data_IF_116710318483
#
_entry.id   IF_116710318483
#
_cell.length_a   1.000
_cell.length_b   1.000
_cell.length_c   1.000
_cell.angle_alpha   90.00
_cell.angle_beta   90.00
_cell.angle_gamma   90.00
#
_symmetry.space_group_name_H-M   'P 1'
#
loop_
_entity.id
_entity.type
_entity.pdbx_description
1 polymer ?
#
# COMPACT_ATOMS: atom_id res chain seq x y z
N UNK A 1 42.65 18.11 -54.23
CA UNK A 1 42.16 17.18 -54.21
C UNK A 1 41.01 16.98 -55.34
N UNK A 2 40.73 16.00 -56.14
CA UNK A 2 40.03 16.11 -57.75
C UNK A 2 38.62 16.21 -57.32
N UNK A 3 37.84 16.94 -57.72
CA UNK A 3 36.28 17.14 -57.74
C UNK A 3 35.50 16.03 -57.54
N UNK A 4 36.29 15.20 -58.26
CA UNK A 4 34.95 13.47 -58.52
C UNK A 4 35.23 12.80 -56.80
N UNK A 5 36.27 13.10 -55.99
CA UNK A 5 36.84 12.32 -55.07
C UNK A 5 35.82 13.13 -53.63
N UNK A 6 35.76 14.69 -53.70
CA UNK A 6 34.28 15.46 -52.98
C UNK A 6 33.09 14.48 -53.10
N UNK A 7 32.71 14.49 -54.26
CA UNK A 7 31.24 14.50 -54.52
C UNK A 7 31.17 12.69 -54.14
N UNK A 8 32.41 12.22 -53.93
CA UNK A 8 32.00 10.57 -53.79
C UNK A 8 31.41 10.78 -52.41
N UNK A 9 32.56 11.45 -51.87
CA UNK A 9 32.70 11.79 -50.20
C UNK A 9 31.47 12.00 -49.78
N UNK A 10 31.08 13.33 -49.88
CA UNK A 10 29.59 13.85 -49.79
C UNK A 10 28.30 12.66 -49.54
N UNK A 11 28.60 12.05 -51.23
CA UNK A 11 27.32 10.88 -51.17
C UNK A 11 27.59 9.95 -50.20
N UNK A 12 28.81 9.34 -50.25
CA UNK A 12 28.66 8.15 -49.10
C UNK A 12 28.49 8.45 -47.75
N UNK A 13 28.35 10.02 -47.24
CA UNK A 13 28.24 10.54 -45.77
C UNK A 13 26.31 10.67 -45.79
N UNK A 14 25.55 10.91 -47.21
CA UNK A 14 24.87 11.14 -47.22
C UNK A 14 24.10 9.83 -47.41
N UNK A 15 24.56 8.79 -47.91
CA UNK A 15 24.03 7.30 -47.90
C UNK A 15 24.14 6.38 -46.97
N UNK A 16 25.29 6.69 -46.20
CA UNK A 16 25.98 5.35 -45.35
C UNK A 16 25.30 5.78 -43.98
N UNK A 17 25.60 7.42 -43.87
CA UNK A 17 24.81 7.81 -42.32
C UNK A 17 23.63 7.16 -41.55
N UNK A 18 22.49 7.32 -42.54
CA UNK A 18 20.95 7.16 -42.07
C UNK A 18 20.57 5.61 -42.08
N UNK A 19 21.55 4.78 -42.79
CA UNK A 19 21.34 3.33 -42.58
C UNK A 19 22.07 2.98 -41.02
N UNK A 20 23.36 3.49 -40.83
CA UNK A 20 23.97 2.93 -39.72
C UNK A 20 22.97 3.28 -38.13
N UNK A 21 22.36 4.69 -38.49
CA UNK A 21 21.26 5.20 -37.07
C UNK A 21 20.21 4.64 -36.97
N UNK A 22 19.85 3.88 -38.48
CA UNK A 22 18.58 2.83 -37.79
C UNK A 22 18.87 1.73 -37.44
N UNK A 23 19.99 0.82 -36.94
CA UNK A 23 20.50 -0.14 -36.19
C UNK A 23 20.56 0.21 -34.47
N UNK A 24 20.22 1.33 -34.49
CA UNK A 24 20.30 1.52 -32.58
C UNK A 24 18.86 2.26 -32.48
N UNK A 25 18.00 2.51 -32.97
CA UNK A 25 16.23 2.80 -32.41
C UNK A 25 16.22 1.49 -31.61
N UNK A 26 16.22 2.03 -29.84
CA UNK A 26 15.75 1.40 -29.20
C UNK A 26 14.20 0.59 -29.21
N UNK A 27 13.86 -0.67 -29.46
CA UNK A 27 12.98 -1.29 -29.78
C UNK A 27 11.65 -0.43 -28.50
N UNK A 28 10.66 0.11 -29.17
CA UNK A 28 9.64 0.95 -28.18
C UNK A 28 8.82 -0.25 -27.92
N UNK A 29 8.55 -1.35 -27.14
CA UNK A 29 8.02 -2.56 -26.64
C UNK A 29 6.60 -1.59 -26.15
N UNK A 30 5.84 -0.87 -26.88
CA UNK A 30 4.72 -0.56 -25.90
C UNK A 30 4.19 -1.44 -25.37
N UNK A 31 3.85 -1.95 -24.11
CA UNK A 31 2.89 -2.63 -23.33
C UNK A 31 1.72 -2.73 -23.21
N UNK A 32 0.22 -2.52 -23.60
CA UNK A 32 -0.77 -2.14 -23.01
C UNK A 32 -1.12 -3.16 -22.32
N UNK A 33 -1.76 -2.62 -20.93
CA UNK A 33 -2.58 -3.19 -19.84
C UNK A 33 -4.17 -3.27 -19.88
N UNK A 34 -4.44 -4.28 -19.60
CA UNK A 34 -6.29 -3.98 -19.72
C UNK A 34 -6.83 -4.61 -17.72
N UNK A 35 -7.23 -3.77 -17.73
CA UNK A 35 -7.87 -4.10 -16.20
C UNK A 35 -9.47 -3.66 -16.29
N UNK A 36 -10.57 -4.74 -15.21
CA UNK A 36 -11.93 -3.99 -15.08
C UNK A 36 -12.03 -3.39 -13.85
N UNK A 37 -12.68 -2.49 -13.28
CA UNK A 37 -13.26 -1.65 -12.23
C UNK A 37 -14.33 -2.49 -11.32
N UNK A 38 -14.01 -1.61 -10.27
CA UNK A 38 -15.17 -2.12 -9.03
C UNK A 38 -16.76 -1.88 -10.31
N UNK A 39 -17.10 -0.98 -10.94
CA UNK A 39 -18.24 -1.12 -11.68
C UNK A 39 -18.25 -2.25 -13.16
N UNK A 40 -17.44 -2.99 -12.93
CA UNK A 40 -17.36 -3.82 -14.22
C UNK A 40 -16.62 -3.02 -15.81
N UNK A 41 -16.15 -1.65 -15.81
CA UNK A 41 -15.72 -1.07 -16.76
C UNK A 41 -13.95 -1.67 -17.49
N UNK A 42 -14.02 -1.81 -18.87
CA UNK A 42 -12.92 -2.16 -19.00
C UNK A 42 -11.58 -0.75 -19.14
N UNK A 43 -10.05 -1.14 -18.96
CA UNK A 43 -9.62 0.40 -19.27
C UNK A 43 -8.39 -0.62 -19.23
N UNK A 44 -7.70 0.72 -20.11
CA UNK A 44 -6.77 0.18 -20.46
C UNK A 44 -5.60 0.83 -19.83
N UNK A 45 -4.34 1.09 -19.91
CA UNK A 45 -3.02 1.32 -19.23
C UNK A 45 -1.76 1.34 -19.93
N UNK A 46 -0.78 2.27 -20.43
CA UNK A 46 0.01 1.49 -20.92
C UNK A 46 1.51 1.79 -20.20
N UNK A 47 1.16 2.23 -18.65
CA UNK A 47 1.79 2.31 -17.31
C UNK A 47 0.80 1.08 -16.23
N UNK A 48 1.39 0.28 -15.77
CA UNK A 48 0.81 -0.56 -15.31
C UNK A 48 0.67 -0.14 -13.76
N UNK A 49 1.83 1.07 -13.22
CA UNK A 49 1.54 1.88 -11.75
C UNK A 49 0.36 2.60 -11.39
N UNK A 50 -0.13 3.09 -13.44
CA UNK A 50 -1.59 4.01 -13.07
C UNK A 50 -2.65 2.88 -12.22
N UNK A 51 -2.55 1.69 -12.27
CA UNK A 51 -3.76 0.75 -12.10
C UNK A 51 -4.32 0.78 -10.77
N UNK A 52 -5.01 1.03 -10.02
CA UNK A 52 -5.59 0.69 -8.89
C UNK A 52 -5.31 -0.98 -8.05
N UNK A 53 -4.50 -1.03 -6.63
CA UNK A 53 -4.20 -1.75 -6.56
C UNK A 53 -5.19 -3.13 -6.56
N UNK A 54 -6.18 -3.15 -5.97
CA UNK A 54 -7.44 -4.39 -6.39
C UNK A 54 -7.27 -4.36 -7.45
N UNK A 55 -6.93 -3.87 -8.41
CA UNK A 55 -7.29 -4.34 -9.55
C UNK A 55 -6.05 -5.27 -10.59
N UNK A 56 -5.39 -4.90 -10.30
CA UNK A 56 -3.51 -5.33 -10.49
C UNK A 56 -3.68 -6.80 -10.83
N UNK A 57 -4.10 -7.47 -9.53
CA UNK A 57 -4.23 -9.02 -9.74
C UNK A 57 -5.09 -9.35 -10.77
N UNK A 58 -5.97 -8.55 -11.67
CA UNK A 58 -6.50 -9.39 -12.60
C UNK A 58 -6.36 -8.42 -13.85
N UNK A 59 -4.88 -7.69 -14.02
CA UNK A 59 -4.75 -7.17 -15.29
C UNK A 59 -4.49 -8.27 -16.56
N UNK A 60 -4.26 -8.21 -17.58
CA UNK A 60 -4.49 -9.01 -18.57
C UNK A 60 -2.94 -8.32 -19.12
N UNK A 61 -1.76 -8.31 -19.90
CA UNK A 61 -1.29 -7.87 -20.79
C UNK A 61 -1.55 -8.13 -22.13
N UNK A 62 -2.07 -7.20 -23.04
CA UNK A 62 -2.61 -7.53 -24.03
C UNK A 62 -1.49 -6.76 -25.32
N UNK A 63 -0.88 -7.61 -25.92
CA UNK A 63 -0.09 -7.55 -27.27
C UNK A 63 -1.27 -7.34 -28.51
N UNK A 64 -0.81 -6.36 -29.12
CA UNK A 64 -1.79 -6.25 -30.31
C UNK A 64 -1.44 -7.21 -31.51
N UNK A 65 -2.36 -7.97 -31.68
CA UNK A 65 -2.90 -8.91 -32.92
C UNK A 65 -5.03 -8.89 -32.71
N UNK A 66 -5.54 -8.52 -33.46
CA UNK A 66 -6.16 -8.33 -33.00
C UNK A 66 -7.50 -9.82 -33.62
N UNK A 67 -8.08 -10.26 -32.36
CA UNK A 67 -8.34 -11.88 -32.27
C UNK A 67 -10.02 -11.52 -32.19
N UNK A 68 -11.09 -11.89 -33.07
CA UNK A 68 -12.29 -11.94 -33.27
C UNK A 68 -13.18 -12.52 -32.32
N UNK A 69 -13.95 -11.69 -31.27
CA UNK A 69 -14.90 -12.32 -30.66
C UNK A 69 -15.63 -13.37 -30.93
N UNK A 70 -15.66 -14.14 -29.99
CA UNK A 70 -17.61 -15.12 -30.16
C UNK A 70 -17.53 -15.16 -28.41
N UNK A 71 -18.86 -15.64 -28.68
CA UNK A 71 -20.09 -14.99 -27.70
C UNK A 71 -20.35 -15.70 -26.25
N UNK A 72 -20.78 -14.49 -25.18
CA UNK A 72 -21.20 -14.93 -23.94
C UNK A 72 -21.83 -15.92 -23.54
N UNK A 73 -21.28 -17.25 -22.50
CA UNK A 73 -22.89 -17.60 -21.84
C UNK A 73 -22.68 -17.63 -20.85
N UNK A 74 -23.95 -17.25 -20.81
CA UNK A 74 -24.89 -16.70 -19.35
C UNK A 74 -25.17 -18.25 -18.89
N UNK A 75 -25.04 -18.53 -17.72
CA UNK A 75 -25.44 -19.54 -16.91
C UNK A 75 -25.72 -18.79 -15.31
N UNK A 76 -26.86 -19.17 -15.11
CA UNK A 76 -27.88 -18.12 -13.98
C UNK A 76 -27.37 -19.29 -12.87
N UNK A 77 -27.57 -18.72 -11.60
CA UNK A 77 -27.70 -19.31 -9.79
C UNK A 77 -29.08 -19.86 -9.90
N UNK A 78 -29.34 -20.30 -8.81
CA UNK A 78 -30.14 -20.43 -7.89
C UNK A 78 -29.80 -21.04 -6.31
N UNK A 79 -29.05 -20.56 -5.63
CA UNK A 79 -28.86 -20.47 -4.25
C UNK A 79 -29.96 -21.83 -3.74
N UNK A 80 -30.09 -22.39 -2.59
CA UNK A 80 -29.67 -22.16 -1.16
C UNK A 80 -29.78 -23.25 -0.11
N UNK A 81 -29.05 -23.75 0.82
CA UNK A 81 -29.53 -24.76 2.11
C UNK A 81 -28.53 -23.70 3.09
N UNK A 82 -29.62 -23.95 4.25
CA UNK A 82 -29.51 -22.87 5.29
C UNK A 82 -28.74 -24.71 6.41
N UNK A 83 -28.51 -24.29 7.73
CA UNK A 83 -28.90 -24.90 8.98
C UNK A 83 -27.67 -25.39 9.90
N UNK A 84 -27.39 -25.70 11.12
CA UNK A 84 -27.79 -24.61 11.93
C UNK A 84 -26.96 -25.62 13.24
N UNK A 85 -26.86 -24.52 14.61
CA UNK A 85 -26.57 -24.93 15.76
C UNK A 85 -25.30 -25.16 16.33
N UNK A 86 -24.74 -24.43 17.85
CA UNK A 86 -24.76 -24.60 19.45
C UNK A 86 -23.27 -25.05 19.62
N UNK A 87 -23.22 -23.73 20.08
CA UNK A 87 -22.17 -24.50 21.73
C UNK A 87 -22.54 -25.13 22.55
N UNK A 88 -21.76 -25.39 23.99
CA UNK A 88 -22.16 -24.81 25.29
C UNK A 88 -21.00 -24.52 26.03
N UNK A 89 -20.52 -23.32 26.45
CA UNK A 89 -20.52 -22.51 27.48
C UNK A 89 -20.24 -23.82 29.10
N UNK A 90 -19.14 -23.09 29.55
CA UNK A 90 -19.17 -22.87 31.44
C UNK A 90 -17.90 -22.62 32.02
N UNK A 91 -17.78 -22.06 33.17
CA UNK A 91 -17.64 -20.86 33.20
C UNK A 91 -16.49 -20.46 34.27
N UNK A 92 -16.89 -19.30 35.81
CA UNK A 92 -15.82 -18.48 36.48
C UNK A 92 -14.69 -18.30 36.19
N UNK A 93 -14.94 -16.62 36.63
CA UNK A 93 -14.94 -16.06 37.79
C UNK A 93 -14.60 -14.60 37.38
N UNK A 94 -15.68 -14.05 37.81
CA UNK A 94 -16.51 -13.25 38.79
C UNK A 94 -14.83 -11.93 39.25
N UNK A 95 -15.48 -10.70 39.46
CA UNK A 95 -15.54 -9.68 40.08
C UNK A 95 -14.39 -9.20 40.12
N UNK A 96 -14.21 -7.64 39.60
CA UNK A 96 -14.19 -6.63 40.74
C UNK A 96 -14.30 -5.24 39.37
N UNK A 97 -15.15 -4.39 39.97
CA UNK A 97 -15.58 -3.14 40.30
C UNK A 97 -15.40 -2.20 40.02
N UNK A 98 -16.13 -1.01 39.36
CA UNK A 98 -16.11 0.42 39.05
C UNK A 98 -14.85 1.40 39.26
N UNK A 99 -14.16 1.26 38.62
CA UNK A 99 -12.94 2.36 38.54
C UNK A 99 -12.81 2.87 37.17
N UNK A 100 -13.90 4.04 36.92
CA UNK A 100 -14.08 5.60 36.39
C UNK A 100 -12.67 6.13 37.24
N UNK A 101 -11.98 6.35 36.04
CA UNK A 101 -11.30 7.48 35.84
C UNK A 101 -9.78 7.68 35.07
N UNK A 102 -8.94 6.89 35.63
CA UNK A 102 -7.63 6.92 36.13
C UNK A 102 -7.40 5.36 34.76
N UNK A 103 -6.22 6.05 33.83
CA UNK A 103 -5.93 4.77 33.15
C UNK A 103 -5.24 3.95 33.72
N UNK A 104 -5.64 2.67 33.66
CA UNK A 104 -4.67 1.30 34.16
C UNK A 104 -2.99 2.00 33.63
N UNK A 105 -1.93 1.02 34.46
CA UNK A 105 -0.62 0.88 34.18
C UNK A 105 -0.48 0.40 33.18
N UNK A 106 -1.08 -0.59 32.65
CA UNK A 106 -1.58 -1.52 31.22
C UNK A 106 -1.58 -0.66 30.24
N UNK A 107 -2.76 0.06 30.41
CA UNK A 107 -2.80 0.85 29.19
C UNK A 107 -2.00 2.26 29.24
N UNK A 108 -1.69 2.72 30.21
CA UNK A 108 -0.77 3.65 29.91
C UNK A 108 0.82 3.12 28.85
N UNK A 109 1.18 1.43 29.81
CA UNK A 109 2.43 1.33 28.99
C UNK A 109 1.91 1.08 27.34
N UNK A 110 0.78 0.48 27.34
CA UNK A 110 0.30 0.33 25.85
C UNK A 110 0.07 1.77 25.29
N UNK A 111 -0.13 2.94 25.45
CA UNK A 111 -0.16 3.76 25.11
C UNK A 111 1.34 4.76 24.46
N UNK A 112 2.06 4.56 25.12
CA UNK A 112 3.61 4.68 25.13
C UNK A 112 4.66 3.86 24.15
N UNK A 113 4.15 2.34 24.08
CA UNK A 113 4.63 1.69 23.02
C UNK A 113 4.04 1.97 21.75
N UNK A 114 2.63 2.32 21.53
CA UNK A 114 2.14 2.91 20.25
C UNK A 114 2.53 4.06 19.72
N UNK A 115 2.67 5.30 20.82
CA UNK A 115 3.69 6.33 20.47
C UNK A 115 4.91 5.76 19.91
N UNK A 116 5.80 5.39 20.45
CA UNK A 116 7.06 4.90 20.48
C UNK A 116 6.71 4.43 18.89
N UNK A 117 6.18 3.15 18.79
CA UNK A 117 6.10 2.48 17.41
C UNK A 117 5.54 3.61 16.22
N UNK A 118 4.95 4.33 16.31
CA UNK A 118 4.14 5.39 15.08
C UNK A 118 5.29 6.54 15.57
N UNK A 119 5.68 7.20 15.85
CA UNK A 119 6.77 7.78 15.62
C UNK A 119 8.26 7.17 15.13
N UNK A 120 8.66 5.76 15.18
CA UNK A 120 9.50 5.15 14.26
C UNK A 120 9.45 4.95 13.29
N UNK A 121 8.16 4.35 13.38
CA UNK A 121 7.44 4.22 11.58
C UNK A 121 7.28 5.47 11.16
N UNK A 122 6.75 6.95 11.67
CA UNK A 122 7.20 8.01 10.68
C UNK A 122 9.16 7.90 10.13
N UNK A 123 9.60 7.69 10.92
CA UNK A 123 10.61 8.80 10.81
C UNK A 123 11.70 6.97 10.11
N UNK A 124 11.17 5.92 9.97
CA UNK A 124 11.43 4.89 8.97
C UNK A 124 11.07 5.26 7.68
N UNK A 125 10.05 6.01 7.62
CA UNK A 125 9.42 6.22 5.70
C UNK A 125 9.84 7.80 5.33
N UNK A 126 10.14 8.29 6.37
CA UNK A 126 10.54 9.73 6.10
C UNK A 126 11.56 10.27 5.10
N UNK A 127 12.39 9.24 5.27
CA UNK A 127 13.92 9.13 3.76
C UNK A 127 13.32 8.70 2.39
N UNK A 128 12.27 8.53 2.57
CA UNK A 128 11.45 7.92 0.96
C UNK A 128 10.11 8.90 0.43
N UNK A 129 10.12 9.62 1.36
CA UNK A 129 8.39 9.81 1.05
C UNK A 129 8.57 11.05 -0.48
N UNK A 130 9.92 12.23 -0.17
CA UNK A 130 9.98 13.25 -0.70
C UNK A 130 11.16 13.17 -1.99
N UNK A 131 11.56 11.84 -2.18
CA UNK A 131 12.76 11.10 -2.79
C UNK A 131 11.95 10.12 -4.33
N UNK A 132 12.68 10.54 -5.36
CA UNK A 132 12.66 9.67 -6.69
C UNK A 132 12.81 7.83 -5.83
N UNK A 133 11.76 7.19 -6.74
CA UNK A 133 11.20 6.12 -6.20
C UNK A 133 12.26 5.20 -6.40
N UNK A 134 12.14 4.72 -4.36
CA UNK A 134 13.81 3.96 -4.18
C UNK A 134 13.36 2.39 -4.02
N UNK A 135 13.96 1.78 -4.34
CA UNK A 135 13.63 0.44 -4.35
C UNK A 135 13.68 -0.31 -3.07
N UNK A 136 14.72 0.45 -2.49
CA UNK A 136 14.65 -0.08 -0.72
C UNK A 136 14.01 0.16 -0.03
N UNK A 137 12.90 1.23 -0.22
CA UNK A 137 11.46 1.11 0.80
C UNK A 137 10.71 -0.05 0.78
N UNK A 138 11.00 -1.25 -0.11
CA UNK A 138 10.57 -2.72 0.04
C UNK A 138 11.55 -3.35 1.10
N UNK A 139 12.73 -3.08 1.46
CA UNK A 139 13.29 -3.67 2.48
C UNK A 139 12.58 -3.36 3.55
N UNK A 140 12.55 -2.20 3.72
CA UNK A 140 12.40 -1.26 5.02
C UNK A 140 11.23 -1.54 5.61
N UNK A 141 9.46 -1.57 4.76
CA UNK A 141 8.77 -2.13 5.07
C UNK A 141 8.89 -3.53 5.67
N UNK A 142 9.21 -4.43 5.29
CA UNK A 142 9.08 -5.91 5.59
C UNK A 142 9.99 -5.88 6.86
N UNK A 143 10.85 -5.22 7.33
CA UNK A 143 11.60 -4.93 8.59
C UNK A 143 10.58 -4.42 9.76
N UNK A 144 9.30 -4.13 9.29
CA UNK A 144 8.40 -3.44 10.53
C UNK A 144 7.19 -4.32 10.75
N UNK A 145 6.81 -5.53 9.51
CA UNK A 145 5.74 -6.24 9.71
C UNK A 145 5.41 -6.66 10.88
N UNK A 146 6.21 -7.50 11.01
CA UNK A 146 6.06 -8.38 12.25
C UNK A 146 5.19 -7.42 13.67
N UNK A 147 6.48 -6.33 13.91
CA UNK A 147 6.19 -5.37 14.99
C UNK A 147 4.87 -4.94 14.95
N UNK A 148 4.20 -4.64 14.17
CA UNK A 148 3.31 -4.24 13.22
C UNK A 148 2.20 -4.79 13.73
N UNK A 149 2.17 -5.84 13.23
CA UNK A 149 1.50 -7.02 13.42
C UNK A 149 0.85 -7.30 14.82
N UNK A 150 2.17 -7.80 15.59
CA UNK A 150 2.35 -7.92 16.78
C UNK A 150 1.51 -6.53 17.98
N UNK A 151 1.95 -5.36 17.59
CA UNK A 151 1.42 -4.40 18.14
C UNK A 151 -0.19 -4.68 18.21
N UNK A 152 -0.31 -4.41 17.04
CA UNK A 152 -2.05 -4.01 16.58
C UNK A 152 -2.85 -5.23 17.54
N UNK A 153 -2.30 -6.47 17.57
CA UNK A 153 -3.23 -7.31 18.00
C UNK A 153 -2.90 -7.08 19.11
N UNK A 154 -2.03 -6.51 20.25
CA UNK A 154 -1.97 -6.54 21.86
C UNK A 154 -2.41 -5.44 21.75
N UNK A 155 -2.92 -4.33 21.00
CA UNK A 155 -3.60 -2.68 21.13
C UNK A 155 -5.72 -3.48 21.29
N UNK A 156 -5.20 -4.04 20.59
CA UNK A 156 -6.69 -4.46 20.18
C UNK A 156 -7.68 -5.58 21.53
N UNK A 157 -6.69 -6.13 22.34
CA UNK A 157 -7.22 -6.19 23.90
C UNK A 157 -7.98 -5.48 24.09
N UNK A 158 -7.62 -4.38 24.65
CA UNK A 158 -7.60 -2.96 25.51
C UNK A 158 -8.98 -2.34 24.99
N UNK A 159 -10.02 -1.85 26.19
CA UNK A 159 -11.06 -1.70 25.94
C UNK A 159 -11.27 0.48 25.65
N UNK A 160 -9.83 0.76 25.64
CA UNK A 160 -9.61 1.82 25.43
C UNK A 160 -10.03 2.42 23.93
N UNK A 161 -10.64 3.31 23.74
CA UNK A 161 -11.23 3.61 22.27
C UNK A 161 -9.95 4.04 21.32
N UNK A 162 -9.10 4.94 21.97
CA UNK A 162 -7.99 5.56 20.97
C UNK A 162 -6.85 4.12 21.06
N UNK A 163 -6.78 3.43 21.70
CA UNK A 163 -5.68 1.80 21.43
C UNK A 163 -6.69 1.11 20.39
N UNK A 164 -8.35 0.48 20.53
CA UNK A 164 -9.05 0.26 19.44
C UNK A 164 -8.68 0.67 18.04
N UNK A 165 -8.74 1.81 17.83
CA UNK A 165 -8.33 2.81 16.82
C UNK A 165 -7.00 2.89 16.35
N UNK A 166 -6.42 2.83 17.03
CA UNK A 166 -4.74 2.89 16.57
C UNK A 166 -4.75 1.24 16.30
N UNK A 167 -5.17 0.27 17.18
CA UNK A 167 -4.80 -1.49 16.25
C UNK A 167 -5.57 -1.50 15.02
N UNK A 168 -6.71 -0.74 14.80
CA UNK A 168 -7.77 -0.92 13.48
C UNK A 168 -6.48 -0.33 12.53
N UNK A 169 -6.23 0.92 12.46
CA UNK A 169 -4.93 1.36 11.77
C UNK A 169 -3.94 0.59 11.32
N UNK A 170 -3.33 0.25 12.37
CA UNK A 170 -2.24 -1.21 12.27
C UNK A 170 -2.92 -1.99 11.58
N UNK A 171 -3.58 -2.70 11.89
CA UNK A 171 -3.92 -3.93 10.99
C UNK A 171 -3.87 -3.83 9.55
N UNK A 172 -4.30 -2.32 8.94
CA UNK A 172 -5.00 -2.03 7.37
C UNK A 172 -3.70 -2.09 7.20
N UNK A 173 -2.81 -1.08 7.90
CA UNK A 173 -1.65 -0.73 7.07
C UNK A 173 -0.98 -2.29 6.79
N UNK A 174 -0.71 -3.15 8.02
CA UNK A 174 0.00 -4.67 7.77
C UNK A 174 -0.76 -4.92 7.04
N UNK A 175 -1.85 -5.11 6.33
CA UNK A 175 -2.39 -5.76 5.53
C UNK A 175 -2.09 -5.76 4.18
N UNK A 176 -2.05 -4.40 3.81
CA UNK A 176 -1.42 -3.62 2.59
C UNK A 176 -0.21 -4.05 2.51
N UNK A 177 1.29 -3.77 3.55
CA UNK A 177 2.45 -4.79 3.57
C UNK A 177 2.55 -5.83 3.04
N UNK A 178 1.57 -7.02 3.65
CA UNK A 178 1.59 -8.06 3.14
C UNK A 178 0.88 -8.40 1.77
N UNK A 179 -0.03 -7.83 1.61
CA UNK A 179 -0.93 -7.86 0.41
C UNK A 179 0.66 -7.62 -1.05
N UNK A 180 1.15 -6.60 -0.54
CA UNK A 180 2.29 -6.17 -1.35
C UNK A 180 3.17 -7.16 -1.69
N UNK A 181 3.59 -7.80 -0.52
CA UNK A 181 4.19 -9.31 -0.27
C UNK A 181 3.94 -10.25 -1.16
N UNK A 182 2.49 -10.96 -1.60
CA UNK A 182 2.12 -11.83 -2.27
C UNK A 182 2.35 -11.60 -3.83
N UNK A 183 2.43 -10.39 -4.31
CA UNK A 183 2.62 -10.22 -5.57
C UNK A 183 3.88 -10.65 -6.31
N UNK A 184 3.84 -11.73 -7.17
CA UNK A 184 4.86 -12.26 -7.85
C UNK A 184 5.77 -11.53 -8.39
N UNK A 185 7.56 -12.24 -7.98
CA UNK A 185 8.75 -11.27 -8.13
C UNK A 185 9.23 -10.57 -9.40
N UNK A 186 8.14 -10.64 -10.66
CA UNK A 186 8.38 -9.96 -11.72
C UNK A 186 8.79 -8.25 -11.43
N UNK A 187 10.28 -8.29 -12.44
CA UNK A 187 10.83 -6.84 -11.89
C UNK A 187 10.21 -5.81 -12.38
N UNK A 188 8.83 -5.95 -13.50
CA UNK A 188 8.35 -4.96 -14.14
C UNK A 188 7.26 -4.36 -12.77
N UNK A 189 6.56 -4.96 -12.00
CA UNK A 189 6.05 -4.15 -10.98
C UNK A 189 6.70 -3.94 -9.96
N UNK A 190 7.93 -3.88 -9.57
CA UNK A 190 8.86 -3.61 -8.16
C UNK A 190 8.75 -1.65 -8.02
N UNK A 191 9.01 -1.36 -9.41
CA UNK A 191 9.00 0.02 -9.62
C UNK A 191 7.35 0.39 -9.04
N UNK A 192 6.38 0.20 -9.57
CA UNK A 192 5.21 0.78 -9.12
C UNK A 192 4.94 0.58 -7.77
N UNK A 193 5.39 -0.73 -7.13
CA UNK A 193 4.69 -0.91 -5.67
C UNK A 193 5.59 0.09 -4.97
N UNK A 194 6.76 0.43 -4.81
CA UNK A 194 7.73 1.39 -4.22
C UNK A 194 7.38 2.88 -4.43
N UNK A 195 6.05 3.00 -5.86
CA UNK A 195 5.56 4.66 -6.00
C UNK A 195 4.85 4.24 -5.09
N UNK A 196 3.80 2.95 -4.95
CA UNK A 196 2.49 3.01 -3.94
C UNK A 196 3.11 3.17 -2.85
N UNK A 197 4.00 3.01 -1.76
CA UNK A 197 4.70 2.21 -0.81
C UNK A 197 5.17 3.74 -0.56
N UNK A 198 5.66 4.65 -1.27
CA UNK A 198 5.87 6.13 -0.86
C UNK A 198 4.62 6.69 -0.52
N UNK A 199 3.85 7.11 -1.70
CA UNK A 199 2.12 7.30 -1.59
C UNK A 199 1.14 7.26 -0.59
N UNK A 200 1.61 5.99 0.13
CA UNK A 200 0.96 5.35 1.09
C UNK A 200 1.73 5.99 2.14
N UNK A 201 2.97 5.81 2.85
CA UNK A 201 3.86 6.47 3.31
C UNK A 201 3.29 7.86 4.00
N UNK A 202 3.20 8.60 2.57
CA UNK A 202 3.06 10.08 2.96
C UNK A 202 1.31 9.86 3.43
N UNK A 203 0.59 9.43 2.71
CA UNK A 203 -1.37 10.02 3.50
C UNK A 203 -1.07 9.24 5.12
N UNK A 204 -0.34 8.17 5.57
CA UNK A 204 -0.44 7.56 6.30
C UNK A 204 0.59 8.59 7.87
N UNK A 205 1.33 9.22 7.32
CA UNK A 205 2.28 9.98 7.86
C UNK A 205 1.04 10.84 8.96
N UNK A 206 0.45 11.76 8.35
CA UNK A 206 -0.79 12.43 8.61
C UNK A 206 -1.57 11.92 9.82
N UNK A 207 -1.53 10.82 9.48
CA UNK A 207 -2.81 9.45 10.26
C UNK A 207 -1.88 9.14 11.38
N UNK A 208 -0.82 9.03 11.29
CA UNK A 208 0.16 8.57 12.15
C UNK A 208 0.27 9.81 13.23
N UNK A 209 0.46 10.77 12.84
CA UNK A 209 0.62 11.72 14.02
C UNK A 209 -0.33 12.15 14.43
N UNK A 210 -1.65 12.34 14.04
CA UNK A 210 -3.49 12.52 14.20
C UNK A 210 -2.87 11.63 15.55
N UNK A 211 -3.47 10.16 15.35
CA UNK A 211 -3.45 9.31 16.24
C UNK A 211 -2.41 9.56 17.58
N UNK A 212 -1.15 9.83 17.44
CA UNK A 212 0.11 9.91 18.53
C UNK A 212 -0.66 11.52 19.20
N UNK A 213 -1.32 12.10 18.42
CA UNK A 213 -1.80 13.21 19.32
C UNK A 213 -2.75 12.70 20.34
N UNK A 214 -3.74 11.95 19.99
CA UNK A 214 -4.92 11.59 20.56
C UNK A 214 -4.29 10.60 21.35
N UNK A 215 -3.44 9.83 21.33
CA UNK A 215 -2.95 8.82 22.87
C UNK A 215 -2.23 9.56 23.35
N UNK A 216 -1.13 10.57 23.10
CA UNK A 216 -0.77 11.22 24.19
C UNK A 216 -2.17 12.56 24.88
N UNK A 217 -3.10 13.05 24.34
CA UNK A 217 -4.09 13.20 25.14
C UNK A 217 -4.88 12.45 25.84
N UNK A 218 -4.94 10.92 25.31
CA UNK A 218 -5.59 10.46 26.62
C UNK A 218 -4.54 9.80 27.35
N UNK A 219 -3.26 10.67 27.73
CA UNK A 219 -2.28 10.59 28.69
C UNK A 219 -2.26 11.44 29.84
N UNK A 220 -3.53 12.52 29.81
CA UNK A 220 -3.61 13.84 29.95
C UNK A 220 -4.73 13.60 31.28
N UNK A 221 -4.46 13.49 32.82
CA UNK A 221 -5.84 13.42 33.99
C UNK A 221 -7.02 14.17 33.26
N UNK A 222 -8.31 13.81 33.23
CA UNK A 222 -9.61 14.74 32.80
C UNK A 222 -9.55 15.90 33.52
N UNK A 223 -8.85 16.11 34.85
CA UNK A 223 -9.09 17.43 35.99
C UNK A 223 -8.42 18.28 35.15
N UNK A 224 -7.39 18.09 34.76
CA UNK A 224 -6.16 19.18 34.43
C UNK A 224 -6.71 19.86 32.79
N UNK A 225 -7.73 18.71 32.03
CA UNK A 225 -7.89 19.56 29.97
C UNK A 225 -9.09 20.71 31.07
N UNK A 226 -9.64 20.61 32.01
CA UNK A 226 -10.91 21.56 32.75
C UNK A 226 -10.64 22.91 32.88
N UNK A 227 -8.99 22.55 33.92
CA UNK A 227 -8.52 23.78 34.26
C UNK A 227 -7.48 25.07 33.21
N UNK A 228 -7.15 24.22 32.17
CA UNK A 228 -7.13 25.00 30.57
C UNK A 228 -7.75 25.42 30.02
N UNK A 229 -8.95 25.32 29.81
CA UNK A 229 -10.18 25.81 29.14
C UNK A 229 -10.84 27.07 30.06
N UNK A 230 -10.60 27.26 31.56
CA UNK A 230 -11.43 28.41 32.23
C UNK A 230 -10.17 29.67 32.16
N UNK A 231 -8.97 29.51 31.75
CA UNK A 231 -7.93 30.83 31.39
C UNK A 231 -7.87 30.86 30.10
#
# INVERSE_FOLDING_TARGET
MPKLLRIFLFAFFFLCLPVISSLWAPNAHAQVYRWTDDQGRRNFTDDPSSIPFKHQKNMEKVFSAPTPRSPLLRTETPEPQESKKEEPVSPFSRSTAKEESQLSPEETSAINEAIGFLNADIARYTPYIDKPVDLNIDHVVRGALDQKIALADKLSAFKLEVLKKTASFLKTSAKEDEDARRLSPNNSLRKSRAVQRRDRAKTEQETKTALIKELEEALIPKDSAAEKAKK
#
